data_IF_560093072624
#
_entry.id   IF_560093072624
#
_cell.length_a   1.000
_cell.length_b   1.000
_cell.length_c   1.000
_cell.angle_alpha   90.00
_cell.angle_beta   90.00
_cell.angle_gamma   90.00
#
_symmetry.space_group_name_H-M   'P 1'
#
loop_
_entity.id
_entity.type
_entity.pdbx_description
1 polymer ?
#
# COMPACT_ATOMS: atom_id res chain seq x y z
N UNK A 1 -5.67 17.04 12.00
CA UNK A 1 -5.35 16.97 10.77
C UNK A 1 -4.51 15.26 10.83
N UNK A 2 -4.54 14.42 9.63
CA UNK A 2 -3.72 13.03 9.66
C UNK A 2 -2.15 13.49 9.86
N UNK A 3 -1.66 13.05 9.66
CA UNK A 3 -0.01 13.36 9.32
C UNK A 3 0.90 11.75 9.73
N UNK A 4 0.46 10.90 8.50
CA UNK A 4 0.91 9.80 8.15
C UNK A 4 2.60 9.22 8.67
N UNK A 5 3.00 8.75 9.32
CA UNK A 5 4.08 7.95 9.41
C UNK A 5 4.31 6.36 9.19
N UNK A 6 2.89 5.77 9.32
CA UNK A 6 3.13 4.16 8.51
C UNK A 6 1.61 3.89 8.34
N UNK A 7 1.60 2.34 7.65
CA UNK A 7 0.47 1.86 7.02
C UNK A 7 0.07 1.10 8.32
N UNK A 8 -1.03 1.13 8.15
CA UNK A 8 -2.01 -0.33 9.20
C UNK A 8 -2.84 -0.98 8.39
N UNK A 9 -2.96 -2.41 8.47
CA UNK A 9 -3.58 -3.49 7.63
C UNK A 9 -4.73 -4.14 8.56
N UNK A 10 -5.55 -3.68 8.09
CA UNK A 10 -7.05 -4.71 8.48
C UNK A 10 -7.59 -5.53 8.08
N UNK A 11 -8.38 -6.16 8.71
CA UNK A 11 -9.66 -7.26 7.87
C UNK A 11 -10.96 -6.92 8.64
N UNK A 12 -12.18 -7.08 7.87
CA UNK A 12 -13.02 -6.61 7.99
C UNK A 12 -14.08 -7.79 9.24
N UNK A 13 -13.58 -8.97 9.29
CA UNK A 13 -13.84 -9.99 9.99
C UNK A 13 -15.02 -10.74 9.61
N UNK A 14 -15.15 -11.13 8.42
CA UNK A 14 -16.65 -10.94 7.69
C UNK A 14 -16.21 -11.60 6.53
N UNK A 15 -17.12 -12.71 5.73
CA UNK A 15 -16.29 -13.35 4.98
C UNK A 15 -16.84 -12.59 3.43
N UNK A 16 -15.81 -12.30 2.49
CA UNK A 16 -15.85 -11.72 1.89
C UNK A 16 -16.79 -12.11 0.45
N UNK A 17 -17.72 -11.27 -0.09
CA UNK A 17 -19.24 -11.53 -0.50
C UNK A 17 -20.15 -10.59 -0.71
N UNK A 18 -20.96 -10.82 -1.59
CA UNK A 18 -22.10 -9.94 -1.94
C UNK A 18 -22.90 -9.27 -1.20
N UNK A 19 -23.16 -9.70 0.10
CA UNK A 19 -23.74 -9.36 1.46
C UNK A 19 -22.63 -8.13 2.07
N UNK A 20 -21.46 -8.43 2.22
CA UNK A 20 -20.55 -7.57 3.31
C UNK A 20 -19.90 -6.89 2.05
N UNK A 21 -20.25 -5.72 1.97
CA UNK A 21 -19.71 -4.91 0.95
C UNK A 21 -18.82 -3.16 1.45
N UNK A 22 -17.90 -3.00 1.03
CA UNK A 22 -17.24 -1.52 1.31
C UNK A 22 -18.29 -0.49 2.12
N UNK A 23 -19.20 -0.44 0.90
CA UNK A 23 -20.57 0.60 1.34
C UNK A 23 -21.66 0.04 2.62
N UNK A 24 -21.67 -1.60 3.23
CA UNK A 24 -22.34 -1.67 3.78
C UNK A 24 -21.50 -1.68 5.03
N UNK A 25 -20.22 -1.61 5.49
CA UNK A 25 -19.08 -1.44 6.63
C UNK A 25 -19.44 0.11 6.69
N UNK A 26 -19.32 0.61 5.87
CA UNK A 26 -19.58 2.62 6.08
C UNK A 26 -20.76 2.94 6.66
N UNK A 27 -22.10 2.11 6.42
CA UNK A 27 -22.64 2.43 6.46
C UNK A 27 -23.49 1.83 8.16
N UNK A 28 -22.50 0.89 8.48
CA UNK A 28 -22.53 0.08 9.84
C UNK A 28 -21.50 0.85 10.87
N UNK A 29 -20.66 1.63 10.41
CA UNK A 29 -20.25 2.78 10.92
C UNK A 29 -20.45 4.26 10.67
N UNK A 30 -21.36 4.43 10.03
CA UNK A 30 -22.49 5.80 10.17
C UNK A 30 -23.51 5.48 11.20
N UNK A 31 -23.88 3.86 11.27
CA UNK A 31 -25.08 4.06 12.30
C UNK A 31 -24.35 3.82 13.49
N UNK A 32 -23.30 3.93 13.75
CA UNK A 32 -22.82 4.05 15.16
C UNK A 32 -22.02 4.86 15.52
N UNK A 33 -22.68 6.39 14.69
CA UNK A 33 -22.70 7.61 14.78
C UNK A 33 -21.04 8.25 14.32
N UNK A 34 -20.69 7.49 13.56
CA UNK A 34 -19.31 7.56 12.95
C UNK A 34 -20.00 8.84 11.75
N UNK A 35 -18.62 9.61 11.57
CA UNK A 35 -18.62 10.34 10.42
C UNK A 35 -18.65 9.68 9.03
N UNK A 36 -18.31 8.70 9.12
CA UNK A 36 -17.60 7.67 8.00
C UNK A 36 -17.06 6.83 8.38
N UNK A 37 -16.61 5.47 7.53
CA UNK A 37 -16.11 4.40 7.63
C UNK A 37 -14.37 4.69 8.41
N UNK A 38 -14.43 3.70 9.26
CA UNK A 38 -13.15 4.41 10.11
C UNK A 38 -11.83 3.94 9.19
N UNK A 39 -11.88 3.08 8.08
CA UNK A 39 -10.36 3.39 7.04
C UNK A 39 -10.56 4.33 5.90
N UNK A 40 -8.80 4.44 5.15
CA UNK A 40 -8.87 5.10 4.40
C UNK A 40 -9.44 4.34 3.08
N UNK A 41 -8.66 3.43 3.09
CA UNK A 41 -9.01 2.87 1.99
C UNK A 41 -9.03 1.03 1.87
N UNK A 42 -10.21 0.80 1.21
CA UNK A 42 -10.78 -0.82 1.44
C UNK A 42 -10.59 -1.65 -0.02
N UNK A 43 -10.08 -2.87 0.34
CA UNK A 43 -9.90 -3.72 -0.63
C UNK A 43 -10.80 -5.06 -0.80
N UNK A 44 -11.88 -5.26 -1.87
CA UNK A 44 -13.03 -6.06 -1.65
C UNK A 44 -13.04 -6.66 -3.05
N UNK A 45 -13.78 -7.54 -3.09
CA UNK A 45 -14.12 -8.18 -4.37
C UNK A 45 -15.31 -7.60 -4.94
N UNK A 46 -15.42 -6.86 -6.46
CA UNK A 46 -16.02 -6.32 -6.88
C UNK A 46 -16.27 -7.27 -8.30
N UNK A 47 -18.12 -7.46 -8.36
CA UNK A 47 -17.45 -8.57 -9.40
C UNK A 47 -16.84 -9.89 -9.48
N UNK A 48 -15.73 -9.63 -10.77
CA UNK A 48 -14.70 -10.71 -10.52
C UNK A 48 -13.30 -10.34 -10.76
N UNK A 49 -13.34 -9.10 -10.09
CA UNK A 49 -11.88 -8.39 -9.63
C UNK A 49 -12.03 -7.75 -8.16
N UNK A 50 -10.56 -7.64 -7.83
CA UNK A 50 -10.48 -7.33 -6.41
C UNK A 50 -10.18 -5.60 -6.77
N UNK A 51 -10.99 -4.61 -5.96
CA UNK A 51 -10.80 -3.35 -6.33
C UNK A 51 -10.45 -2.23 -5.08
N UNK A 52 -9.72 -1.48 -5.22
CA UNK A 52 -9.20 -0.29 -4.11
C UNK A 52 -10.41 0.39 -3.98
N UNK A 53 -10.65 0.62 -2.94
CA UNK A 53 -12.32 1.52 -2.94
C UNK A 53 -11.89 2.46 -1.42
N UNK A 54 -12.11 3.89 -1.85
CA UNK A 54 -12.36 4.93 -1.04
C UNK A 54 -12.92 5.26 0.36
N UNK A 55 -12.07 5.34 0.95
CA UNK A 55 -12.97 5.46 2.78
C UNK A 55 -12.61 6.80 3.04
N UNK A 56 -12.01 7.33 4.33
CA UNK A 56 -11.86 8.80 4.66
C UNK A 56 -10.55 9.05 3.99
N UNK A 57 -10.61 10.90 3.61
CA UNK A 57 -9.56 10.98 2.97
C UNK A 57 -7.96 11.02 3.97
N UNK A 58 -6.74 11.06 3.08
CA UNK A 58 -5.85 10.41 3.97
C UNK A 58 -5.71 11.78 5.03
N UNK A 59 -5.64 13.12 4.26
CA UNK A 59 -5.28 13.80 5.25
C UNK A 59 -6.50 14.10 6.58
N UNK A 60 -7.17 13.42 6.86
CA UNK A 60 -8.59 13.29 7.71
C UNK A 60 -8.17 12.26 8.57
N UNK A 61 -8.50 12.32 10.11
CA UNK A 61 -8.22 11.79 11.01
C UNK A 61 -8.70 9.93 10.72
N UNK A 62 -8.54 9.22 11.36
CA UNK A 62 -9.31 7.33 10.73
C UNK A 62 -9.74 7.35 12.22
N UNK A 63 -10.47 6.22 12.17
CA UNK A 63 -10.89 5.52 13.37
C UNK A 63 -11.07 4.03 13.25
N UNK A 64 -10.14 3.39 12.59
CA UNK A 64 -9.32 2.02 12.83
C UNK A 64 -8.97 1.55 13.90
N UNK A 65 -7.62 2.69 14.52
CA UNK A 65 -6.67 2.00 15.78
C UNK A 65 -6.67 2.99 16.26
N UNK A 66 -7.00 2.67 18.14
CA UNK A 66 -6.89 3.78 18.70
C UNK A 66 -5.69 4.37 19.47
N UNK A 67 -5.04 5.68 19.27
CA UNK A 67 -4.20 5.38 19.70
C UNK A 67 -2.80 6.07 18.46
N UNK A 68 -3.60 5.49 17.67
CA UNK A 68 -2.75 5.70 15.71
C UNK A 68 -3.33 6.61 14.64
N UNK A 69 -4.42 6.81 14.59
CA UNK A 69 -5.47 7.47 14.12
C UNK A 69 -5.02 8.56 13.14
N UNK A 70 -4.28 9.40 13.53
CA UNK A 70 -3.64 10.88 13.59
C UNK A 70 -2.69 10.79 13.11
N UNK A 71 -1.81 9.68 13.04
CA UNK A 71 -0.55 9.29 12.41
C UNK A 71 -0.36 8.05 11.28
N UNK A 72 -1.85 7.78 10.66
CA UNK A 72 -1.65 6.56 10.14
C UNK A 72 -2.50 6.27 8.67
N UNK A 73 -2.44 5.91 7.93
CA UNK A 73 -2.96 5.39 6.70
C UNK A 73 -3.53 3.96 7.22
N UNK A 74 -5.13 3.51 7.08
CA UNK A 74 -5.42 2.29 7.69
C UNK A 74 -6.48 1.60 6.10
N UNK A 75 -5.72 0.50 5.92
CA UNK A 75 -5.83 -0.47 4.84
C UNK A 75 -6.71 -1.36 5.52
N UNK A 76 -8.60 -1.71 5.08
CA UNK A 76 -9.17 -2.94 5.51
C UNK A 76 -9.24 -3.42 3.90
N UNK A 77 -8.89 -5.22 4.02
CA UNK A 77 -9.07 -5.93 3.32
C UNK A 77 -10.60 -6.41 3.78
N UNK A 78 -11.53 -6.38 2.63
CA UNK A 78 -12.60 -7.38 3.23
C UNK A 78 -12.67 -8.55 3.39
N UNK A 79 -12.42 -9.49 3.98
CA UNK A 79 -12.40 -10.77 4.66
C UNK A 79 -12.39 -11.01 6.12
N UNK A 80 -12.29 -12.43 6.44
CA UNK A 80 -11.89 -12.88 7.58
C UNK A 80 -10.65 -13.79 7.71
N UNK A 81 -9.61 -12.97 7.60
CA UNK A 81 -8.54 -14.25 7.88
C UNK A 81 -7.84 -14.78 9.13
N UNK A 82 -8.83 -15.09 9.54
CA UNK A 82 -8.53 -15.89 10.94
C UNK A 82 -8.94 -17.48 10.50
N UNK A 83 -9.77 -17.47 9.37
CA UNK A 83 -10.37 -18.53 8.66
C UNK A 83 -9.73 -19.09 7.26
N UNK A 84 -9.30 -17.77 6.58
CA UNK A 84 -8.69 -18.56 5.32
C UNK A 84 -7.56 -17.17 5.04
N UNK A 85 -6.38 -17.83 3.88
CA UNK A 85 -5.84 -16.57 3.77
C UNK A 85 -6.58 -15.69 2.58
N UNK A 86 -6.03 -14.41 2.46
CA UNK A 86 -6.51 -13.45 1.45
C UNK A 86 -6.25 -14.15 0.42
N UNK A 87 -7.36 -13.87 -0.47
CA UNK A 87 -6.66 -14.51 -1.87
C UNK A 87 -5.50 -13.68 -2.69
N UNK A 88 -4.10 -13.96 -3.56
CA UNK A 88 -3.54 -13.54 -4.30
C UNK A 88 -3.66 -12.28 -4.64
N UNK A 89 -5.00 -12.22 -5.76
CA UNK A 89 -5.53 -11.00 -6.26
C UNK A 89 -5.57 -10.25 -5.12
N UNK A 90 -6.14 -10.02 -4.26
CA UNK A 90 -6.02 -9.25 -3.12
C UNK A 90 -4.87 -8.12 -2.24
N UNK A 91 -3.70 -9.80 -2.48
CA UNK A 91 -3.04 -9.08 -1.99
C UNK A 91 -2.12 -7.92 -3.26
N UNK A 92 -1.93 -8.58 -4.76
CA UNK A 92 -1.32 -7.54 -5.39
C UNK A 92 -2.09 -6.33 -5.39
N UNK A 93 -3.35 -6.44 -5.19
CA UNK A 93 -4.38 -4.91 -4.59
C UNK A 93 -3.51 -4.48 -3.76
N UNK A 94 -3.33 -5.05 -2.58
CA UNK A 94 -2.65 -4.42 -1.20
C UNK A 94 -1.03 -3.78 -1.33
N UNK A 95 -0.53 -4.23 -2.25
CA UNK A 95 0.74 -4.10 -2.56
C UNK A 95 0.96 -3.12 -3.78
N UNK A 96 0.04 -2.80 -4.62
CA UNK A 96 -0.31 -1.37 -5.55
C UNK A 96 -0.83 -0.31 -4.89
N UNK A 97 -1.61 -0.66 -3.64
CA UNK A 97 -2.04 0.57 -3.22
C UNK A 97 -0.63 0.99 -1.83
N UNK A 98 0.12 0.06 -1.41
CA UNK A 98 1.17 0.68 -0.57
C UNK A 98 1.90 1.42 -1.13
N UNK A 99 2.12 0.94 -2.26
CA UNK A 99 3.10 1.49 -3.33
C UNK A 99 2.79 3.37 -4.13
N UNK A 100 1.64 3.57 -4.43
CA UNK A 100 0.52 4.76 -4.63
C UNK A 100 1.00 5.41 -3.32
N UNK A 101 0.95 4.65 -1.92
CA UNK A 101 0.61 5.51 -0.77
C UNK A 101 2.32 6.03 -0.74
N UNK A 102 3.55 4.95 -0.86
CA UNK A 102 4.32 5.36 -0.83
C UNK A 102 5.28 6.56 -1.65
N UNK A 103 4.93 6.55 -2.85
CA UNK A 103 4.95 7.41 -3.88
C UNK A 103 4.68 8.80 -3.32
N UNK A 104 3.53 9.40 -2.80
CA UNK A 104 3.54 10.21 -1.99
C UNK A 104 3.74 11.17 -0.40
N UNK A 105 4.00 9.67 0.21
CA UNK A 105 4.04 9.57 1.55
C UNK A 105 5.89 9.33 2.18
N UNK A 106 6.67 8.81 1.15
CA UNK A 106 7.67 8.14 1.14
C UNK A 106 7.24 6.71 1.76
N UNK A 107 8.37 5.80 1.76
CA UNK A 107 8.66 4.11 2.23
C UNK A 107 7.76 3.93 3.30
N UNK A 108 6.82 4.04 4.00
CA UNK A 108 5.98 4.43 5.38
C UNK A 108 5.95 3.14 5.48
N UNK A 109 6.60 2.27 7.08
CA UNK A 109 6.53 1.53 7.58
C UNK A 109 5.25 0.78 7.40
N UNK A 110 5.09 -0.71 7.40
CA UNK A 110 3.61 -1.32 7.53
C UNK A 110 3.27 -2.38 8.67
N UNK A 111 2.33 -2.47 8.67
CA UNK A 111 1.48 -2.74 10.39
C UNK A 111 0.90 -3.52 10.42
N UNK A 112 0.38 -4.35 10.88
CA UNK A 112 -0.61 -5.05 11.54
C UNK A 112 -1.18 -4.54 12.48
N UNK A 113 -3.14 -4.32 12.77
CA UNK A 113 -3.36 -3.80 13.81
C UNK A 113 -2.98 -4.68 15.09
N UNK A 114 -3.06 -5.54 14.99
CA UNK A 114 -2.53 -6.41 16.16
C UNK A 114 -1.39 -6.06 17.23
N UNK A 115 -0.34 -5.59 16.32
CA UNK A 115 0.89 -4.63 16.73
C UNK A 115 0.83 -3.42 17.78
N UNK A 116 -0.58 -2.95 17.81
CA UNK A 116 -0.93 -1.75 18.49
C UNK A 116 -2.19 -1.94 19.42
N UNK A 117 -2.54 -3.42 19.27
CA UNK A 117 -3.87 -3.81 19.80
C UNK A 117 -3.60 -5.29 19.97
N UNK A 118 -3.08 -5.79 21.27
CA UNK A 118 -2.40 -7.25 21.00
C UNK A 118 -3.73 -8.17 21.59
N UNK A 119 -5.06 -7.51 21.93
CA UNK A 119 -5.93 -8.64 22.28
C UNK A 119 -7.10 -8.95 20.90
N UNK A 120 -6.10 -8.08 19.82
CA UNK A 120 -7.05 -8.53 18.63
C UNK A 120 -6.06 -9.28 17.62
N UNK A 121 -6.90 -10.53 17.01
CA UNK A 121 -6.33 -11.08 15.61
C UNK A 121 -6.06 -10.57 14.53
N UNK A 122 -6.70 -9.11 14.66
CA UNK A 122 -6.87 -8.09 13.01
C UNK A 122 -5.16 -7.86 12.67
N UNK A 123 -5.07 -7.82 11.58
CA UNK A 123 -5.77 -8.31 10.64
C UNK A 123 -6.11 -10.23 9.98
N UNK A 124 -5.61 -10.57 11.13
CA UNK A 124 -6.22 -11.88 11.07
C UNK A 124 -4.72 -13.19 11.36
N UNK A 125 -4.72 -14.15 11.79
CA UNK A 125 -3.78 -15.09 12.21
C UNK A 125 -3.52 -15.93 11.06
N UNK A 126 -4.13 -16.10 9.63
CA UNK A 126 -3.56 -16.47 8.27
C UNK A 126 -3.02 -15.36 7.46
N UNK A 127 -3.14 -14.15 7.88
CA UNK A 127 -2.95 -12.92 7.69
C UNK A 127 -1.38 -13.19 7.10
N UNK A 128 -0.81 -13.41 5.49
CA UNK A 128 0.75 -13.52 5.33
C UNK A 128 1.81 -12.31 5.48
N UNK A 129 2.35 -11.96 6.36
CA UNK A 129 2.62 -10.45 7.06
C UNK A 129 3.58 -10.81 6.47
N UNK A 130 5.06 -11.72 6.48
CA UNK A 130 6.12 -11.37 6.30
C UNK A 130 6.49 -11.41 4.82
N UNK A 131 5.54 -12.56 4.26
CA UNK A 131 5.30 -12.68 2.97
C UNK A 131 5.29 -11.08 2.16
N UNK A 132 3.86 -10.43 2.89
CA UNK A 132 4.06 -9.10 2.20
C UNK A 132 4.86 -8.44 2.41
N UNK A 133 5.53 -8.04 3.43
CA UNK A 133 6.85 -7.58 3.48
C UNK A 133 8.06 -7.50 2.44
N UNK A 134 8.09 -9.16 2.35
CA UNK A 134 9.40 -9.60 1.34
C UNK A 134 9.01 -9.25 -0.05
N UNK A 135 7.71 -9.21 -0.75
CA UNK A 135 7.47 -8.92 -1.72
C UNK A 135 7.70 -7.33 -1.93
N UNK A 136 7.08 -6.27 -1.30
CA UNK A 136 7.40 -5.44 -1.33
C UNK A 136 8.91 -4.63 -1.56
N UNK A 137 9.54 -5.10 -0.79
CA UNK A 137 11.33 -5.09 -0.41
C UNK A 137 11.40 -5.91 -2.18
N UNK A 138 11.30 -7.01 -2.12
CA UNK A 138 11.55 -7.86 -3.79
C UNK A 138 11.40 -6.47 -4.96
N UNK A 139 9.82 -5.97 -5.06
CA UNK A 139 9.61 -5.15 -6.18
C UNK A 139 10.15 -3.98 -5.95
N UNK A 140 10.57 -3.69 -4.65
CA UNK A 140 11.88 -2.55 -4.42
C UNK A 140 12.82 -2.39 -5.04
N UNK A 141 13.76 -3.41 -5.34
CA UNK A 141 14.85 -3.82 -5.55
C UNK A 141 14.76 -3.94 -7.17
N UNK A 142 13.64 -4.84 -7.57
CA UNK A 142 13.42 -4.53 -9.22
C UNK A 142 13.59 -3.26 -9.44
N UNK A 143 12.72 -2.59 -8.99
CA UNK A 143 12.37 -1.15 -9.46
C UNK A 143 14.18 -0.42 -9.37
N UNK A 144 15.04 -0.69 -8.14
CA UNK A 144 16.29 0.04 -8.06
C UNK A 144 16.85 -0.66 -8.94
N UNK A 145 17.34 -1.88 -9.36
CA UNK A 145 18.25 -2.71 -10.08
C UNK A 145 17.56 -1.98 -11.46
N UNK A 146 16.19 -1.85 -11.93
CA UNK A 146 15.72 -1.55 -13.60
C UNK A 146 16.58 0.14 -13.64
N UNK A 147 16.18 0.91 -12.52
CA UNK A 147 16.93 2.14 -12.62
C UNK A 147 18.28 2.35 -12.73
N UNK A 148 18.76 1.42 -12.27
CA UNK A 148 20.47 1.31 -12.13
C UNK A 148 21.12 1.39 -13.44
N UNK A 149 20.00 -0.19 -14.18
CA UNK A 149 20.26 -0.71 -15.85
C UNK A 149 19.93 0.24 -16.68
N UNK A 150 18.65 1.30 -16.13
CA UNK A 150 18.73 2.17 -17.29
C UNK A 150 19.99 2.96 -17.35
N UNK A 151 20.41 4.13 -16.33
CA UNK A 151 21.64 5.06 -16.23
C UNK A 151 22.45 4.01 -16.92
N UNK A 152 23.08 3.00 -16.73
CA UNK A 152 23.97 2.49 -17.37
C UNK A 152 23.95 2.42 -18.73
N UNK A 153 22.84 2.02 -19.23
CA UNK A 153 22.26 2.41 -20.98
C UNK A 153 22.62 3.96 -20.88
N UNK A 154 22.48 4.68 -20.37
CA UNK A 154 22.47 6.04 -20.99
C UNK A 154 23.83 6.03 -20.94
N UNK A 155 24.88 5.85 -19.98
CA UNK A 155 26.05 5.92 -19.92
C UNK A 155 27.20 5.34 -21.18
N UNK A 156 26.21 4.17 -21.98
CA UNK A 156 27.24 3.52 -22.81
C UNK A 156 26.82 3.59 -23.88
N UNK A 157 26.10 4.93 -24.48
CA UNK A 157 25.09 5.46 -25.09
C UNK A 157 25.94 7.28 -25.09
N UNK A 158 26.68 7.56 -24.52
CA UNK A 158 27.37 8.73 -24.09
C UNK A 158 26.35 9.91 -24.17
N UNK A 159 25.09 9.45 -23.71
CA UNK A 159 24.34 10.56 -23.21
C UNK A 159 24.40 11.19 -21.65
N UNK A 160 25.02 10.74 -20.89
CA UNK A 160 25.38 11.06 -19.71
C UNK A 160 26.72 10.37 -19.00
N UNK A 161 27.55 11.23 -18.33
CA UNK A 161 28.71 11.38 -18.03
C UNK A 161 28.44 10.80 -16.04
N UNK A 162 29.42 9.95 -15.79
CA UNK A 162 29.69 9.97 -14.44
C UNK A 162 28.31 9.16 -14.10
N UNK A 163 28.19 7.65 -14.13
CA UNK A 163 27.21 6.93 -14.18
C UNK A 163 26.57 6.72 -12.87
N UNK A 164 27.81 6.71 -11.62
CA UNK A 164 27.59 6.75 -10.22
C UNK A 164 27.26 7.80 -9.86
N UNK A 165 27.26 8.81 -10.03
CA UNK A 165 26.49 10.25 -9.61
C UNK A 165 25.08 10.03 -9.65
N UNK A 166 25.20 9.45 -10.89
CA UNK A 166 23.32 9.31 -10.82
C UNK A 166 22.56 8.34 -10.49
N UNK A 167 23.57 6.93 -9.98
CA UNK A 167 22.83 5.93 -9.29
C UNK A 167 22.46 6.35 -7.95
N UNK A 168 23.95 6.95 -7.22
CA UNK A 168 23.62 7.04 -6.09
C UNK A 168 23.27 8.38 -5.25
N UNK A 169 22.82 9.27 -6.10
CA UNK A 169 22.28 10.73 -5.29
C UNK A 169 21.25 10.79 -5.14
N UNK A 170 20.84 11.19 -3.96
CA UNK A 170 19.89 11.36 -3.67
C UNK A 170 18.02 11.61 -3.95
N UNK A 171 19.16 13.17 -4.85
CA UNK A 171 18.07 13.99 -5.97
C UNK A 171 17.03 13.36 -6.32
N UNK A 172 17.77 11.99 -7.16
CA UNK A 172 16.94 10.94 -8.00
C UNK A 172 16.04 10.07 -7.88
N UNK A 173 16.12 10.14 -6.08
CA UNK A 173 14.62 9.47 -5.41
C UNK A 173 13.64 9.51 -6.02
N UNK A 174 13.42 11.02 -6.36
CA UNK A 174 11.63 10.98 -7.20
C UNK A 174 11.36 9.86 -7.96
N UNK A 175 10.15 9.13 -7.34
CA UNK A 175 9.96 8.07 -8.80
C UNK A 175 9.40 8.39 -10.24
N UNK A 176 9.19 9.86 -10.59
CA UNK A 176 8.34 10.89 -11.69
C UNK A 176 9.61 10.70 -12.60
N UNK A 177 11.24 11.10 -11.36
CA UNK A 177 12.62 11.19 -12.34
C UNK A 177 13.06 10.01 -12.84
N UNK A 178 13.31 8.59 -11.78
CA UNK A 178 13.10 7.42 -12.37
C UNK A 178 13.01 6.88 -13.53
N UNK A 179 11.18 6.72 -13.60
CA UNK A 179 10.12 6.80 -14.39
C UNK A 179 11.00 7.13 -15.77
N UNK A 180 11.02 8.84 -16.01
CA UNK A 180 11.56 9.34 -17.11
C UNK A 180 12.78 8.79 -17.50
N UNK A 181 13.88 8.04 -16.70
CA UNK A 181 14.72 8.41 -17.51
C UNK A 181 14.50 6.68 -17.77
N UNK A 182 14.11 5.52 -17.19
CA UNK A 182 13.81 4.44 -17.57
C UNK A 182 13.03 4.23 -18.93
N UNK A 183 12.06 5.43 -19.08
CA UNK A 183 11.63 5.57 -20.44
C UNK A 183 12.28 6.44 -21.23
N UNK A 184 12.75 7.31 -20.80
CA UNK A 184 13.89 7.98 -22.33
C UNK A 184 15.18 6.45 -22.63
N UNK A 185 15.52 5.97 -21.44
CA UNK A 185 16.75 4.59 -21.95
C UNK A 185 16.11 3.49 -22.56
N UNK A 186 14.94 3.30 -22.48
CA UNK A 186 14.13 2.45 -23.42
C UNK A 186 13.93 2.74 -25.09
N UNK A 187 13.90 3.83 -24.97
CA UNK A 187 13.38 4.99 -26.22
C UNK A 187 15.08 4.43 -27.07
N UNK A 188 15.89 4.80 -26.70
CA UNK A 188 17.51 5.23 -27.66
C UNK A 188 17.80 3.50 -27.63
N UNK A 189 16.88 2.41 -27.18
CA UNK A 189 17.47 0.97 -27.68
C UNK A 189 17.90 0.83 -29.15
#
# INVERSE_FOLDING_TARGET
MNKPDKIIIHHSLTKDGKTVSWKAIRNYHRSKGWRDIGYHWGIELVGEEYEILKGRNENEVGAHTKGQNSSSIGICLVGNFDIDEPPKAQLYKLIELIKDIWGRYGQLPVYMHNQFASYKTCPGKKFPYNWLLNELKRENRAVDDDFKNAINKLAEKGVINSPDYWKNNEVYKSEYVRELIKKFANKIG
#
